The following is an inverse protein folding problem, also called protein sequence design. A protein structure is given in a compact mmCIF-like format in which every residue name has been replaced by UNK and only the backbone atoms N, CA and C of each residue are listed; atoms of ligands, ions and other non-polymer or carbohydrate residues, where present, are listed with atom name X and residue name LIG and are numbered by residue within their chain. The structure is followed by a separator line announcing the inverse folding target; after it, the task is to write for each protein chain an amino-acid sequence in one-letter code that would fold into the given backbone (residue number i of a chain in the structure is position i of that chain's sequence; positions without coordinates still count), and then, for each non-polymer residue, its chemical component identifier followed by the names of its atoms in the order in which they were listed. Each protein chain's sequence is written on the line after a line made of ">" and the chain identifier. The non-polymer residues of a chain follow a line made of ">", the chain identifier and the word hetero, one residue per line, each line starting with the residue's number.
data_IF_005176506059
#
_entry.id   IF_005176506059
#
_cell.length_a   1.000
_cell.length_b   1.000
_cell.length_c   1.000
_cell.angle_alpha   90.00
_cell.angle_beta   90.00
_cell.angle_gamma   90.00
#
_symmetry.space_group_name_H-M   'P 1'
#
loop_
_entity.id
_entity.type
_entity.pdbx_description
1 polymer ?
#
# COMPACT_ATOMS: atom_id res chain seq x y z
N UNK A 1 3.98 41.51 21.10
CA UNK A 1 3.12 41.28 19.75
C UNK A 1 4.39 41.04 18.80
N UNK A 2 4.13 40.29 18.05
CA UNK A 2 4.90 39.41 16.69
C UNK A 2 6.79 39.45 17.29
N UNK A 3 6.42 38.19 17.51
CA UNK A 3 8.73 37.18 17.19
C UNK A 3 7.89 36.43 15.88
N UNK A 4 8.18 36.94 14.35
CA UNK A 4 8.32 36.16 13.53
C UNK A 4 8.89 36.47 12.32
N UNK A 5 10.31 36.88 12.32
CA UNK A 5 11.25 37.44 10.96
C UNK A 5 12.27 36.94 10.99
N UNK A 6 12.58 35.65 11.23
CA UNK A 6 13.56 34.65 10.92
C UNK A 6 12.69 33.29 10.29
N UNK A 7 12.53 33.16 9.43
CA UNK A 7 12.17 32.17 8.20
C UNK A 7 11.79 32.84 7.01
N UNK A 8 12.73 33.05 5.83
CA UNK A 8 12.90 33.24 4.69
C UNK A 8 14.02 33.28 3.74
N UNK A 9 14.33 32.27 3.49
CA UNK A 9 16.24 32.18 3.15
C UNK A 9 15.82 30.87 2.48
N UNK A 10 14.73 29.70 2.10
CA UNK A 10 14.88 28.47 1.81
C UNK A 10 14.06 27.99 0.46
N UNK A 11 13.24 28.94 -0.07
CA UNK A 11 12.04 28.91 -1.42
C UNK A 11 12.56 28.86 -2.80
N UNK A 12 14.54 29.49 -2.67
CA UNK A 12 14.74 29.59 -4.36
C UNK A 12 15.58 28.61 -5.18
N UNK A 13 15.33 27.31 -4.40
CA UNK A 13 16.05 26.16 -4.87
C UNK A 13 15.13 25.23 -5.63
N UNK A 14 13.82 25.72 -5.97
CA UNK A 14 12.48 24.16 -6.08
C UNK A 14 11.82 24.92 -7.98
N UNK A 15 12.82 26.03 -8.10
CA UNK A 15 12.22 26.37 -9.47
C UNK A 15 13.23 26.12 -10.90
N UNK A 16 13.76 25.43 -11.02
CA UNK A 16 14.77 25.42 -11.59
C UNK A 16 14.99 23.98 -12.77
N UNK A 17 13.85 23.09 -12.24
CA UNK A 17 13.81 21.70 -12.66
C UNK A 17 12.45 21.20 -13.17
N UNK A 18 11.38 22.10 -13.57
CA UNK A 18 10.04 21.94 -14.34
C UNK A 18 10.17 21.84 -16.02
N UNK A 19 10.96 22.98 -16.36
CA UNK A 19 11.77 23.08 -17.89
C UNK A 19 12.32 22.07 -18.57
N UNK A 20 13.06 21.23 -18.25
CA UNK A 20 13.88 19.63 -18.50
C UNK A 20 12.60 18.74 -18.90
N UNK A 21 11.73 18.56 -18.87
CA UNK A 21 10.90 17.32 -18.71
C UNK A 21 9.99 16.91 -19.34
N UNK A 22 9.67 18.78 -20.01
CA UNK A 22 8.93 18.55 -21.36
C UNK A 22 9.53 18.34 -22.38
N UNK A 23 10.65 18.10 -22.72
CA UNK A 23 11.16 18.03 -24.39
C UNK A 23 11.56 16.52 -24.67
N UNK A 24 11.36 15.34 -23.55
CA UNK A 24 11.30 14.32 -24.42
C UNK A 24 10.34 12.94 -24.11
N UNK A 25 9.20 13.72 -23.84
CA UNK A 25 7.75 12.82 -23.87
C UNK A 25 6.87 13.09 -25.18
N UNK A 26 7.36 13.58 -26.15
CA UNK A 26 6.20 13.69 -27.56
C UNK A 26 6.31 12.73 -28.37
N UNK A 27 7.31 12.35 -28.73
CA UNK A 27 7.39 11.41 -29.67
C UNK A 27 7.23 9.76 -29.77
N UNK A 28 6.55 9.32 -28.32
CA UNK A 28 6.83 7.99 -27.89
C UNK A 28 5.21 7.57 -27.89
N UNK A 29 4.28 8.47 -27.55
CA UNK A 29 2.96 8.14 -27.00
C UNK A 29 1.99 8.18 -28.26
N UNK A 30 2.62 8.55 -29.85
CA UNK A 30 1.86 8.40 -30.76
C UNK A 30 1.92 7.32 -31.77
N UNK A 31 2.86 6.43 -31.62
CA UNK A 31 3.11 5.15 -31.89
C UNK A 31 2.22 3.83 -31.19
N UNK A 32 1.99 4.37 -29.70
CA UNK A 32 1.46 2.77 -29.36
C UNK A 32 0.27 3.02 -29.37
N UNK A 33 -0.58 3.88 -29.99
CA UNK A 33 -2.24 4.20 -29.68
C UNK A 33 -2.39 4.06 -31.35
N UNK A 34 -1.14 3.20 -32.09
CA UNK A 34 -1.60 3.24 -33.84
C UNK A 34 -1.96 1.73 -33.65
N UNK A 35 -1.44 0.63 -32.98
CA UNK A 35 -1.72 -0.93 -32.84
C UNK A 35 -2.54 -1.57 -32.71
N UNK A 36 -3.49 -0.76 -32.07
CA UNK A 36 -4.83 -1.58 -31.15
C UNK A 36 -5.85 -1.24 -31.91
N UNK A 37 -6.31 -0.71 -32.98
CA UNK A 37 -7.42 -0.45 -33.69
C UNK A 37 -7.83 -1.35 -34.09
N UNK A 38 -6.87 -2.87 -34.65
CA UNK A 38 -6.89 -3.27 -35.38
C UNK A 38 -7.91 -5.21 -35.26
N UNK A 39 -8.19 -5.42 -34.24
CA UNK A 39 -9.14 -6.62 -33.99
C UNK A 39 -9.98 -6.43 -32.73
N UNK A 40 -10.87 -6.13 -33.14
CA UNK A 40 -12.22 -6.15 -32.82
C UNK A 40 -13.81 -5.83 -33.46
N UNK A 41 -13.86 -6.75 -34.09
CA UNK A 41 -15.09 -6.45 -35.06
C UNK A 41 -16.36 -7.90 -34.14
N UNK A 42 -17.05 -7.26 -33.29
CA UNK A 42 -18.59 -8.06 -33.67
C UNK A 42 -19.23 -7.72 -32.40
N UNK A 43 -20.48 -7.77 -32.56
CA UNK A 43 -21.49 -7.60 -31.72
C UNK A 43 -22.09 -6.37 -31.33
N UNK A 44 -23.13 -5.87 -32.12
CA UNK A 44 -24.33 -5.26 -31.62
C UNK A 44 -25.33 -5.39 -30.65
N UNK A 45 -26.34 -4.34 -30.50
CA UNK A 45 -27.70 -4.53 -29.68
C UNK A 45 -26.66 -4.11 -28.09
N UNK A 46 -27.33 -3.02 -27.32
CA UNK A 46 -28.46 -2.05 -27.34
C UNK A 46 -28.98 -1.62 -26.33
N UNK A 47 -28.58 -1.76 -25.39
CA UNK A 47 -29.86 -0.48 -24.04
C UNK A 47 -28.62 0.47 -23.13
N UNK A 48 -28.98 1.64 -23.37
CA UNK A 48 -28.15 2.93 -23.22
C UNK A 48 -28.55 2.31 -21.12
N UNK A 49 -27.90 3.08 -20.32
CA UNK A 49 -28.48 3.59 -19.45
C UNK A 49 -26.95 4.58 -18.64
N UNK A 50 -26.84 5.73 -18.95
CA UNK A 50 -26.63 6.76 -17.72
C UNK A 50 -25.02 6.99 -16.97
N UNK A 51 -24.24 7.97 -17.38
CA UNK A 51 -22.75 8.19 -16.86
C UNK A 51 -24.29 9.10 -15.49
N UNK A 52 -23.49 9.52 -14.59
CA UNK A 52 -23.16 10.15 -13.50
C UNK A 52 -22.05 9.85 -12.91
N UNK A 53 -20.99 10.91 -13.28
CA UNK A 53 -19.62 11.25 -12.26
C UNK A 53 -20.11 12.13 -11.48
N UNK A 54 -20.12 11.57 -10.19
CA UNK A 54 -20.12 12.89 -8.83
C UNK A 54 -18.81 12.73 -8.05
N UNK A 55 -18.48 13.78 -7.74
CA UNK A 55 -16.91 14.54 -7.48
C UNK A 55 -16.73 14.47 -6.18
N UNK A 56 -15.37 14.21 -5.79
CA UNK A 56 -14.41 14.50 -5.12
C UNK A 56 -14.38 13.70 -3.34
N UNK A 57 -13.57 13.00 -3.13
CA UNK A 57 -12.85 13.22 -2.16
C UNK A 57 -11.51 12.29 -2.13
N UNK A 58 -10.38 12.74 -1.77
CA UNK A 58 -9.44 11.61 -0.98
C UNK A 58 -9.20 10.89 -0.22
N UNK A 59 -9.39 9.14 -0.74
CA UNK A 59 -9.38 8.58 0.24
C UNK A 59 -8.39 7.21 -0.25
N UNK A 60 -7.67 6.93 0.40
CA UNK A 60 -6.48 5.87 0.25
C UNK A 60 -6.54 4.53 -1.23
N UNK A 61 -5.84 4.73 -2.23
CA UNK A 61 -6.24 3.90 -2.97
C UNK A 61 -5.53 2.34 -2.64
N UNK A 62 -7.05 1.22 -2.63
CA UNK A 62 -7.13 0.36 -2.43
C UNK A 62 -6.33 -0.50 -3.47
N UNK A 63 -4.91 -0.61 -3.34
CA UNK A 63 -4.76 -1.58 -4.87
C UNK A 63 -4.97 -2.78 -4.64
N UNK A 64 -6.46 -3.07 -5.74
CA UNK A 64 -6.88 -4.21 -5.83
C UNK A 64 -6.21 -4.96 -6.48
N UNK A 65 -5.36 -5.66 -6.57
CA UNK A 65 -4.41 -6.97 -7.54
C UNK A 65 -5.49 -7.92 -7.64
N UNK A 66 -5.04 -8.42 -9.09
CA UNK A 66 -6.85 -8.85 -9.65
C UNK A 66 -6.67 -10.34 -8.81
N UNK A 67 -5.95 -11.11 -8.41
CA UNK A 67 -6.25 -12.58 -8.01
C UNK A 67 -6.53 -13.28 -6.69
N UNK A 68 -6.78 -11.95 -5.95
CA UNK A 68 -7.19 -12.68 -4.58
C UNK A 68 -8.21 -12.22 -3.73
N UNK A 69 -9.31 -12.97 -3.33
CA UNK A 69 -10.56 -12.79 -2.68
C UNK A 69 -10.35 -12.01 -1.18
N UNK A 70 -9.11 -11.46 -1.08
CA UNK A 70 -9.14 -10.74 0.26
C UNK A 70 -9.04 -8.95 0.07
N UNK A 71 -9.48 -8.33 1.60
CA UNK A 71 -9.58 -7.40 1.15
C UNK A 71 -8.83 -6.81 3.04
N UNK A 72 -7.56 -6.15 2.46
CA UNK A 72 -6.39 -6.09 2.94
C UNK A 72 -7.00 -4.67 3.48
N UNK A 73 -6.78 -4.30 5.09
CA UNK A 73 -7.02 -2.92 5.65
C UNK A 73 -5.59 -2.34 7.08
N UNK A 74 -5.69 -1.29 7.15
CA UNK A 74 -4.85 -1.10 8.11
C UNK A 74 -5.95 -0.25 9.57
N UNK A 75 -6.03 -0.14 10.26
CA UNK A 75 -6.90 -0.09 11.86
C UNK A 75 -5.45 0.83 12.41
N UNK A 76 -5.37 2.18 12.46
CA UNK A 76 -3.92 2.70 13.23
C UNK A 76 -4.85 3.09 14.71
N UNK A 77 -5.95 3.39 14.86
CA UNK A 77 -6.52 3.62 16.23
C UNK A 77 -6.37 2.32 17.13
N UNK A 78 -6.52 0.81 16.81
CA UNK A 78 -6.43 -0.64 17.18
C UNK A 78 -5.00 -0.66 17.27
N UNK A 79 -4.38 -0.37 16.37
CA UNK A 79 -2.51 -0.30 15.75
C UNK A 79 -2.94 -2.06 15.16
N UNK A 80 -3.52 -2.38 14.50
CA UNK A 80 -3.78 -3.66 13.70
C UNK A 80 -3.75 -2.92 11.93
N UNK A 81 -3.03 -4.51 11.26
CA UNK A 81 -3.09 -4.52 9.94
C UNK A 81 -3.87 -6.17 9.97
N UNK A 82 -5.41 -5.75 9.16
CA UNK A 82 -6.12 -6.90 8.96
C UNK A 82 -6.63 -7.27 7.40
N UNK A 83 -7.29 -8.38 7.34
CA UNK A 83 -7.61 -9.13 5.80
C UNK A 83 -8.66 -9.52 6.32
N UNK A 84 -9.75 -8.88 5.56
CA UNK A 84 -11.17 -9.81 5.76
C UNK A 84 -11.23 -10.65 4.43
N UNK A 85 -11.78 -12.14 5.39
CA UNK A 85 -11.43 -13.15 4.71
C UNK A 85 -12.53 -13.39 3.95
N UNK A 86 -12.75 -14.43 2.85
CA UNK A 86 -14.03 -14.88 2.15
C UNK A 86 -13.67 -16.33 1.70
N UNK A 87 -15.39 -16.67 1.54
CA UNK A 87 -15.40 -18.05 1.96
C UNK A 87 -16.16 -18.32 0.43
N UNK A 88 -16.72 -18.95 -0.48
CA UNK A 88 -17.66 -19.45 -1.40
C UNK A 88 -18.20 -18.33 -1.30
N UNK A 89 -17.38 -16.96 -1.94
CA UNK A 89 -18.60 -15.75 -2.26
C UNK A 89 -19.16 -15.04 -0.72
N UNK A 90 -19.29 -16.03 0.49
CA UNK A 90 -19.28 -14.96 1.66
C UNK A 90 -18.29 -14.88 2.51
N UNK A 91 -18.21 -13.16 3.12
CA UNK A 91 -17.24 -12.74 3.97
C UNK A 91 -17.67 -13.64 5.01
N UNK A 92 -16.23 -13.96 5.75
CA UNK A 92 -16.54 -14.66 6.66
C UNK A 92 -16.51 -13.49 8.45
N UNK A 93 -16.76 -13.62 9.24
CA UNK A 93 -16.69 -12.92 10.40
C UNK A 93 -15.60 -12.27 11.23
N UNK A 94 -14.92 -13.78 11.06
CA UNK A 94 -13.23 -13.95 11.40
C UNK A 94 -12.40 -12.81 10.20
N UNK A 95 -11.19 -12.18 10.99
CA UNK A 95 -10.57 -11.74 10.38
C UNK A 95 -8.94 -11.97 10.95
N UNK A 96 -7.84 -12.79 9.60
CA UNK A 96 -6.54 -12.14 9.81
C UNK A 96 -6.20 -11.23 10.39
N UNK A 97 -4.95 -10.63 11.29
CA UNK A 97 -4.36 -10.01 12.00
C UNK A 97 -2.68 -9.66 12.20
N UNK A 98 -2.55 -8.49 12.22
CA UNK A 98 -0.69 -8.45 12.63
C UNK A 98 -1.40 -6.77 13.39
N UNK A 99 -1.03 -7.37 14.77
CA UNK A 99 -0.79 -6.29 15.87
C UNK A 99 0.71 -5.82 16.12
N UNK A 100 0.18 -4.30 16.15
CA UNK A 100 1.75 -3.57 16.57
C UNK A 100 1.68 -2.61 17.53
N UNK A 101 2.60 -2.17 18.26
CA UNK A 101 2.37 -1.04 19.88
C UNK A 101 3.68 -0.43 19.28
N UNK A 102 3.28 1.16 19.74
CA UNK A 102 4.56 2.31 19.71
C UNK A 102 5.58 1.80 20.53
N UNK A 103 7.09 1.40 20.48
CA UNK A 103 7.89 1.37 22.22
C UNK A 103 8.05 2.89 22.26
N UNK A 104 8.01 3.59 21.14
CA UNK A 104 8.45 5.01 21.32
C UNK A 104 8.17 5.65 20.37
N UNK A 105 8.55 7.08 20.23
CA UNK A 105 8.50 8.00 18.76
C UNK A 105 9.42 7.47 18.01
N UNK A 106 8.58 6.98 16.36
CA UNK A 106 9.88 6.43 15.67
C UNK A 106 9.78 4.77 15.78
N UNK A 107 9.71 4.13 16.88
CA UNK A 107 9.88 2.87 16.71
C UNK A 107 9.00 2.22 17.13
N UNK A 108 8.11 1.07 16.20
CA UNK A 108 6.93 0.18 16.54
C UNK A 108 7.52 -1.11 16.85
N UNK A 109 6.60 -2.17 17.79
CA UNK A 109 6.88 -3.21 17.72
C UNK A 109 5.88 -4.40 17.00
N UNK A 110 6.35 -5.02 16.24
CA UNK A 110 5.60 -6.31 15.68
C UNK A 110 4.95 -7.06 16.26
N UNK A 111 4.21 -7.26 17.23
CA UNK A 111 3.93 -8.18 18.32
C UNK A 111 3.30 -9.68 18.12
N UNK A 112 2.48 -9.45 17.31
CA UNK A 112 1.52 -10.59 17.15
C UNK A 112 1.05 -10.58 15.40
N UNK A 113 1.26 -11.80 15.10
CA UNK A 113 0.41 -12.25 13.92
C UNK A 113 -0.53 -13.43 14.08
N UNK A 114 -2.21 -13.33 13.72
CA UNK A 114 -2.85 -14.12 13.92
C UNK A 114 -3.55 -15.04 12.61
N UNK A 115 -3.92 -15.56 12.09
CA UNK A 115 -4.81 -16.66 10.69
C UNK A 115 -5.65 -17.25 11.60
N UNK A 116 -7.04 -16.98 11.20
CA UNK A 116 -7.98 -18.17 11.88
C UNK A 116 -7.49 -19.42 11.21
N UNK A 117 -7.81 -20.75 11.63
CA UNK A 117 -7.16 -22.00 11.47
C UNK A 117 -7.98 -22.40 9.75
N UNK A 118 -8.99 -22.13 9.70
CA UNK A 118 -9.56 -22.42 8.57
C UNK A 118 -8.86 -21.57 7.09
N UNK A 119 -7.96 -20.66 7.26
CA UNK A 119 -7.42 -19.63 6.21
C UNK A 119 -6.35 -19.97 6.51
N UNK A 120 -5.53 -20.63 7.19
CA UNK A 120 -4.24 -21.14 7.72
C UNK A 120 -3.90 -21.70 6.31
N UNK A 121 -2.50 -21.78 5.97
CA UNK A 121 -1.82 -22.50 4.82
C UNK A 121 -2.07 -21.89 3.36
N UNK A 122 -2.75 -20.86 3.43
CA UNK A 122 -3.35 -20.46 2.25
C UNK A 122 -2.04 -18.90 1.95
N UNK A 123 -0.89 -18.37 2.61
CA UNK A 123 -0.11 -17.52 2.66
C UNK A 123 -0.60 -15.98 3.14
N UNK A 124 -2.22 -16.12 3.75
CA UNK A 124 -2.22 -14.78 4.19
C UNK A 124 -1.68 -14.00 5.38
N UNK A 125 -0.64 -14.74 6.09
CA UNK A 125 -0.13 -14.38 7.21
C UNK A 125 1.47 -13.23 6.51
N UNK A 126 1.72 -14.50 5.08
CA UNK A 126 2.90 -13.71 4.61
C UNK A 126 2.56 -12.12 3.87
N UNK A 127 0.91 -12.01 3.36
CA UNK A 127 0.38 -10.85 3.30
C UNK A 127 0.04 -9.69 3.88
N UNK A 128 -0.09 -9.95 4.79
CA UNK A 128 -0.02 -9.11 6.37
C UNK A 128 1.77 -8.49 6.73
N UNK A 129 2.42 -9.88 6.71
CA UNK A 129 3.89 -9.18 6.88
C UNK A 129 4.41 -8.17 5.77
N UNK A 130 3.92 -8.76 4.45
CA UNK A 130 4.65 -7.50 3.26
C UNK A 130 4.08 -5.59 4.00
N UNK A 131 2.65 -5.96 3.74
CA UNK A 131 1.84 -4.89 3.91
C UNK A 131 2.51 -4.01 5.15
N UNK A 132 2.35 -5.08 6.51
CA UNK A 132 3.02 -4.56 7.56
C UNK A 132 3.97 -3.52 7.45
N UNK A 133 5.28 -4.85 6.81
CA UNK A 133 6.78 -3.74 6.91
C UNK A 133 6.68 -2.96 5.59
N UNK A 134 6.30 -2.85 4.93
CA UNK A 134 6.75 -1.63 3.19
C UNK A 134 6.15 -0.23 4.33
N UNK A 135 4.30 -0.64 4.71
CA UNK A 135 4.15 0.52 5.26
C UNK A 135 5.17 1.22 5.81
N UNK A 136 5.52 0.75 7.51
CA UNK A 136 6.65 1.05 8.15
C UNK A 136 8.09 1.71 7.89
N UNK A 137 8.12 1.04 6.44
CA UNK A 137 9.51 1.45 5.58
C UNK A 137 8.89 2.79 4.93
N UNK A 138 7.91 2.87 4.23
CA UNK A 138 7.34 4.23 3.69
C UNK A 138 7.26 5.36 4.85
N UNK A 139 6.80 4.81 5.61
CA UNK A 139 6.53 5.72 6.63
C UNK A 139 7.78 6.11 7.14
N UNK A 140 9.23 5.74 7.27
CA UNK A 140 10.43 5.96 7.74
C UNK A 140 10.40 5.68 9.23
N UNK A 141 9.38 4.60 9.42
CA UNK A 141 9.35 4.14 11.09
C UNK A 141 10.31 2.85 11.22
N UNK A 142 11.06 3.10 12.38
CA UNK A 142 12.22 1.36 12.60
C UNK A 142 11.22 0.06 13.29
N UNK A 143 11.68 -0.49 13.35
CA UNK A 143 10.66 -1.69 13.51
C UNK A 143 11.34 -2.55 14.52
N UNK A 144 10.85 -2.90 15.91
CA UNK A 144 11.34 -4.34 16.40
C UNK A 144 10.07 -5.59 16.34
N UNK A 145 10.73 -6.62 15.99
CA UNK A 145 9.73 -7.96 15.47
C UNK A 145 10.02 -8.66 17.19
N UNK A 146 8.77 -8.70 17.73
CA UNK A 146 8.76 -9.69 18.73
C UNK A 146 7.87 -11.11 18.35
N UNK A 147 7.30 -10.51 17.21
CA UNK A 147 6.36 -11.72 16.59
C UNK A 147 7.46 -12.74 15.95
N UNK A 148 7.27 -14.19 16.32
CA UNK A 148 8.62 -14.92 16.15
C UNK A 148 8.37 -15.21 14.27
N UNK A 149 7.39 -15.12 13.65
CA UNK A 149 7.03 -15.22 12.24
C UNK A 149 6.90 -14.38 11.53
N UNK A 150 7.04 -13.08 12.12
CA UNK A 150 7.49 -11.74 11.34
C UNK A 150 9.48 -12.00 11.37
N UNK A 151 10.09 -12.18 12.41
CA UNK A 151 11.22 -12.70 12.74
C UNK A 151 11.62 -13.99 11.26
N UNK A 152 10.81 -14.48 11.27
CA UNK A 152 11.23 -15.88 10.16
C UNK A 152 11.08 -15.07 9.08
N UNK A 153 9.67 -14.32 8.66
CA UNK A 153 9.45 -13.60 7.65
C UNK A 153 10.65 -13.05 6.59
N UNK A 154 11.31 -12.05 7.72
CA UNK A 154 12.19 -11.49 7.56
C UNK A 154 13.76 -12.28 6.96
N UNK A 155 13.90 -13.30 8.00
CA UNK A 155 15.12 -14.00 8.14
C UNK A 155 15.31 -15.02 6.25
N UNK A 156 13.71 -15.42 5.88
CA UNK A 156 13.64 -15.82 4.81
C UNK A 156 13.46 -14.81 3.60
N UNK A 157 13.19 -13.55 3.36
CA UNK A 157 12.84 -12.66 2.60
C UNK A 157 13.82 -11.28 2.80
N UNK A 158 15.48 -11.48 2.73
CA UNK A 158 16.12 -10.34 3.60
C UNK A 158 15.94 -9.17 2.57
N UNK A 159 15.41 -8.35 2.57
CA UNK A 159 15.31 -7.26 2.11
C UNK A 159 16.03 -6.08 2.37
N UNK A 160 16.64 -5.14 2.03
CA UNK A 160 17.58 -4.26 2.59
C UNK A 160 17.19 -2.70 3.10
N UNK A 161 16.09 -2.80 2.65
CA UNK A 161 14.85 -1.64 3.15
C UNK A 161 14.42 -2.29 4.47
N UNK A 162 14.24 -3.87 4.38
CA UNK A 162 13.34 -3.99 5.68
C UNK A 162 14.71 -4.20 6.79
N UNK A 163 15.57 -4.34 6.44
CA UNK A 163 16.66 -4.63 7.19
C UNK A 163 17.33 -3.10 7.96
N UNK A 164 17.30 -2.32 6.88
CA UNK A 164 17.80 -1.10 7.54
C UNK A 164 16.59 -0.41 8.40
N UNK A 165 15.07 -0.77 8.35
CA UNK A 165 14.26 -0.46 9.59
C UNK A 165 14.13 -1.34 10.53
N UNK A 166 15.06 -2.42 10.41
CA UNK A 166 14.53 -3.30 11.57
C UNK A 166 15.67 -2.99 12.96
N UNK A 167 15.28 -2.95 14.01
CA UNK A 167 16.31 -2.70 15.34
C UNK A 167 16.28 -4.00 16.11
N UNK A 168 17.47 -4.03 16.27
CA UNK A 168 17.81 -5.40 17.46
C UNK A 168 17.92 -4.67 18.82
N UNK A 169 17.18 -5.47 19.42
CA UNK A 169 16.79 -5.46 20.93
C UNK A 169 18.44 -5.30 21.68
#
# INVERSE_FOLDING_TARGET
>A
MNIVKEVCESVVYLHISMSIFRLINSSLTKLITRKLEGHIMNVATGERLNLTLSTKGSSEQTKISPSMPYLVGHDKKIMEFYIKLSEDGKVSEEKAVLQYSFVRKGIVDLEHTEVPPLFRGRGIAKILAREALDYFVKENIKMKLSCTYLQKYVRENPLPQYLEKIVTS
#
